data_IF_014537150587
#
_entry.id   IF_014537150587
#
_cell.length_a   1.000
_cell.length_b   1.000
_cell.length_c   1.000
_cell.angle_alpha   90.00
_cell.angle_beta   90.00
_cell.angle_gamma   90.00
#
_symmetry.space_group_name_H-M   'P 1'
#
loop_
_entity.id
_entity.type
_entity.pdbx_description
1 polymer ?
#
# COMPACT_ATOMS: atom_id res chain seq x y z
N UNK A 1 32.55 44.35 20.87
CA UNK A 1 33.18 43.00 19.89
C UNK A 1 33.75 41.97 20.54
N UNK A 2 34.65 42.20 21.68
CA UNK A 2 36.05 41.19 22.60
C UNK A 2 34.72 40.66 23.25
N UNK A 3 34.17 40.75 24.54
CA UNK A 3 33.20 40.51 25.08
C UNK A 3 31.86 39.41 24.81
N UNK A 4 31.66 39.92 23.48
CA UNK A 4 30.18 38.88 23.21
C UNK A 4 31.12 37.33 22.60
N UNK A 5 32.69 38.09 22.09
CA UNK A 5 33.15 36.59 21.16
C UNK A 5 33.81 35.50 22.27
N UNK A 6 33.90 35.84 24.14
CA UNK A 6 33.92 35.08 24.93
C UNK A 6 33.16 34.69 25.42
N UNK A 7 31.61 35.36 25.15
CA UNK A 7 30.71 34.88 25.77
C UNK A 7 30.13 33.59 25.08
N UNK A 8 30.30 33.55 23.48
CA UNK A 8 29.72 32.75 22.44
C UNK A 8 31.06 31.74 22.60
N UNK A 9 32.30 31.48 22.74
CA UNK A 9 33.17 30.79 23.11
C UNK A 9 32.87 29.98 24.22
N UNK A 10 32.13 30.83 25.77
CA UNK A 10 32.36 29.70 26.63
C UNK A 10 31.14 29.11 26.24
N UNK A 11 30.23 29.62 26.08
CA UNK A 11 29.10 28.68 25.53
C UNK A 11 28.96 27.93 24.79
N UNK A 12 29.88 27.84 23.50
CA UNK A 12 30.32 26.77 22.60
C UNK A 12 31.20 25.66 23.72
N UNK A 13 31.90 26.18 24.64
CA UNK A 13 32.43 25.35 25.32
C UNK A 13 31.98 24.74 26.40
N UNK A 14 30.95 25.27 27.07
CA UNK A 14 30.01 24.31 27.41
C UNK A 14 29.36 23.59 26.94
N UNK A 15 28.78 23.41 25.79
CA UNK A 15 28.42 22.54 24.90
C UNK A 15 29.28 21.40 24.94
N UNK A 16 30.40 21.68 24.10
CA UNK A 16 30.96 20.19 24.07
C UNK A 16 31.74 19.42 25.65
N UNK A 17 31.74 20.27 26.82
CA UNK A 17 31.53 19.84 28.07
C UNK A 17 30.89 18.95 28.06
N UNK A 18 29.35 19.04 27.97
CA UNK A 18 28.61 18.21 28.22
C UNK A 18 28.79 16.74 27.65
N UNK A 19 28.80 16.71 26.56
CA UNK A 19 29.02 15.41 25.52
C UNK A 19 30.13 14.47 25.41
N UNK A 20 30.91 14.54 26.91
CA UNK A 20 31.92 13.49 27.47
C UNK A 20 31.26 12.81 28.65
N UNK A 21 30.77 13.53 29.36
CA UNK A 21 29.50 12.81 30.37
C UNK A 21 29.35 11.32 30.02
N UNK A 22 29.61 10.69 30.94
CA UNK A 22 28.83 9.09 30.88
C UNK A 22 28.84 8.56 31.83
N UNK A 23 27.29 8.94 32.40
CA UNK A 23 26.74 8.87 34.18
C UNK A 23 26.25 7.70 34.19
N UNK A 24 25.81 6.23 33.72
CA UNK A 24 25.79 5.36 33.51
C UNK A 24 27.03 4.61 34.11
N UNK A 25 26.77 3.69 34.93
CA UNK A 25 27.64 3.19 35.75
C UNK A 25 28.00 1.62 34.85
N UNK A 26 27.21 0.97 34.55
CA UNK A 26 27.57 -0.30 33.34
C UNK A 26 27.75 -0.07 32.07
N UNK A 27 27.28 1.28 31.89
CA UNK A 27 28.30 1.46 30.06
C UNK A 27 29.34 1.99 30.68
N UNK A 28 29.74 2.63 31.34
CA UNK A 28 31.47 3.30 31.94
C UNK A 28 32.32 2.28 32.38
N UNK A 29 31.42 1.17 32.60
CA UNK A 29 32.28 -0.17 33.15
C UNK A 29 32.88 -0.92 31.78
N UNK A 30 31.49 -0.95 31.10
CA UNK A 30 31.79 -1.92 29.58
C UNK A 30 32.69 -0.94 29.06
N UNK A 31 32.92 0.40 29.19
CA UNK A 31 33.80 1.03 28.24
C UNK A 31 35.35 1.06 28.71
N UNK A 32 35.24 1.58 30.04
CA UNK A 32 36.79 0.79 30.73
C UNK A 32 37.71 -0.17 30.46
N UNK A 33 36.44 -1.65 30.41
CA UNK A 33 36.91 -2.94 30.60
C UNK A 33 36.94 -3.62 29.15
N UNK A 34 36.69 -3.15 28.20
CA UNK A 34 36.70 -3.53 26.83
C UNK A 34 37.10 -2.45 25.47
N UNK A 35 37.19 -1.43 25.85
CA UNK A 35 37.41 -0.46 24.91
C UNK A 35 38.33 1.05 24.96
N UNK A 36 39.46 0.19 26.69
CA UNK A 36 40.20 1.11 27.09
C UNK A 36 39.74 2.60 27.20
N UNK A 37 38.60 3.23 27.66
CA UNK A 37 38.21 4.44 27.36
C UNK A 37 38.36 4.64 29.27
N UNK A 38 38.82 6.17 29.65
CA UNK A 38 39.09 6.52 30.70
C UNK A 38 38.27 7.69 31.20
N UNK A 39 38.39 7.71 32.51
CA UNK A 39 37.50 8.44 33.01
C UNK A 39 38.01 9.36 33.94
N UNK A 40 37.64 10.58 34.15
CA UNK A 40 38.05 11.62 34.95
C UNK A 40 37.11 11.34 36.29
N UNK A 41 37.12 12.13 37.77
CA UNK A 41 36.46 11.62 38.58
C UNK A 41 34.82 12.35 38.87
N UNK A 42 34.58 13.03 37.46
CA UNK A 42 33.36 13.36 37.00
C UNK A 42 33.05 12.63 35.97
N UNK A 43 33.40 11.40 35.87
CA UNK A 43 32.75 10.68 34.76
C UNK A 43 33.04 10.92 33.34
N UNK A 44 33.79 11.99 33.06
CA UNK A 44 33.88 12.29 31.77
C UNK A 44 35.20 11.57 30.85
N UNK A 45 35.13 11.22 29.44
CA UNK A 45 35.67 10.52 29.12
C UNK A 45 37.42 11.46 28.99
N UNK A 46 38.14 10.91 28.86
CA UNK A 46 39.72 11.68 28.94
C UNK A 46 40.91 11.12 28.35
N UNK A 47 40.36 10.06 27.08
CA UNK A 47 41.13 9.91 26.39
C UNK A 47 39.77 10.14 24.63
N UNK A 48 39.30 11.36 24.27
CA UNK A 48 38.71 11.37 23.63
C UNK A 48 39.05 11.14 22.30
N UNK A 49 39.96 10.80 21.67
CA UNK A 49 40.81 10.72 20.16
C UNK A 49 40.56 9.13 20.22
N UNK A 50 40.80 8.06 21.42
CA UNK A 50 39.86 6.71 21.23
C UNK A 50 38.89 6.72 21.04
N UNK A 51 38.18 7.57 21.88
CA UNK A 51 37.17 6.99 22.02
C UNK A 51 35.99 7.53 20.21
N UNK A 52 36.97 9.03 19.54
CA UNK A 52 36.34 8.78 18.03
C UNK A 52 36.61 7.90 17.41
N UNK A 53 37.97 6.93 17.13
CA UNK A 53 38.74 6.20 16.49
C UNK A 53 37.66 5.02 16.94
N UNK A 54 36.93 4.76 17.25
CA UNK A 54 36.11 2.92 17.91
C UNK A 54 35.33 3.13 16.77
N UNK A 55 35.43 2.16 16.09
CA UNK A 55 34.34 1.72 14.97
C UNK A 55 33.27 0.87 15.13
N UNK A 56 33.51 -0.12 16.32
CA UNK A 56 32.60 -0.77 16.47
C UNK A 56 32.98 -0.97 18.15
N UNK A 57 31.02 -1.05 18.81
CA UNK A 57 31.09 -0.98 20.12
C UNK A 57 29.52 -2.48 20.17
N UNK A 58 29.76 -3.34 20.93
CA UNK A 58 29.19 -3.89 21.87
C UNK A 58 28.98 -3.79 23.29
N UNK A 59 27.78 -3.29 23.57
CA UNK A 59 27.23 -2.88 25.46
C UNK A 59 25.92 -3.54 25.11
N UNK A 60 25.47 -5.01 24.41
CA UNK A 60 24.43 -5.68 24.97
C UNK A 60 24.15 -6.48 25.76
N UNK A 61 23.06 -6.38 26.26
CA UNK A 61 22.50 -7.48 27.79
C UNK A 61 23.79 -7.17 29.13
N UNK A 62 23.89 -5.99 29.23
CA UNK A 62 24.64 -5.40 30.45
C UNK A 62 23.69 -4.50 31.38
N UNK A 63 22.22 -4.55 31.46
CA UNK A 63 21.38 -3.44 32.21
C UNK A 63 21.80 -1.87 32.26
N UNK A 64 21.99 -1.86 31.25
CA UNK A 64 22.73 0.04 30.83
C UNK A 64 21.31 0.54 30.97
N UNK A 65 20.79 1.65 31.30
CA UNK A 65 19.69 2.72 31.52
C UNK A 65 19.96 4.11 30.75
N UNK A 66 21.22 4.08 30.68
CA UNK A 66 21.57 4.97 29.26
C UNK A 66 22.75 4.78 28.59
N UNK A 67 22.92 5.67 27.62
CA UNK A 67 24.19 5.65 26.45
C UNK A 67 24.57 6.98 26.50
N UNK A 68 24.21 8.20 27.09
CA UNK A 68 25.08 9.42 27.61
C UNK A 68 26.54 9.55 27.29
N UNK A 69 26.53 10.12 26.51
CA UNK A 69 28.11 10.23 26.45
C UNK A 69 28.36 9.62 25.18
N UNK A 70 27.76 8.73 24.43
CA UNK A 70 27.76 7.71 22.58
C UNK A 70 28.20 8.49 22.15
N UNK A 71 27.94 9.80 22.20
CA UNK A 71 28.50 11.32 20.99
C UNK A 71 29.32 11.43 20.98
N UNK A 72 30.50 11.13 21.87
CA UNK A 72 32.07 10.80 22.06
C UNK A 72 32.51 10.11 20.76
N UNK A 73 31.94 9.03 20.67
CA UNK A 73 32.58 7.77 19.36
C UNK A 73 31.59 8.24 18.14
N UNK A 74 32.67 9.59 17.33
CA UNK A 74 32.18 9.49 16.16
C UNK A 74 32.68 8.98 14.69
N UNK A 75 33.41 8.10 15.16
CA UNK A 75 33.83 7.21 13.95
C UNK A 75 32.96 5.83 14.55
N UNK A 76 32.23 5.95 14.70
CA UNK A 76 31.40 4.30 15.57
C UNK A 76 30.49 3.80 14.11
N UNK A 77 31.01 2.92 13.44
CA UNK A 77 30.19 2.26 12.31
C UNK A 77 28.93 1.04 12.51
N UNK A 78 29.17 0.69 13.82
CA UNK A 78 28.55 -0.65 14.48
C UNK A 78 28.37 -0.36 15.77
N UNK A 79 26.34 0.04 16.01
CA UNK A 79 26.53 -0.01 17.50
C UNK A 79 25.67 -1.37 17.76
N UNK A 80 26.06 -2.02 19.08
CA UNK A 80 24.81 -3.36 19.62
C UNK A 80 24.49 -2.85 21.17
N UNK A 81 23.37 -2.25 21.17
CA UNK A 81 22.87 -2.17 22.72
C UNK A 81 21.79 -2.65 23.20
N UNK A 82 21.48 -3.90 22.51
CA UNK A 82 20.49 -4.74 22.55
C UNK A 82 20.50 -4.87 23.77
N UNK A 83 19.16 -5.53 24.53
CA UNK A 83 18.57 -6.18 25.61
C UNK A 83 19.30 -5.55 26.90
N UNK A 84 18.60 -4.08 27.09
CA UNK A 84 19.09 -3.57 27.97
C UNK A 84 17.95 -2.27 28.62
N UNK A 85 17.83 -1.28 29.35
CA UNK A 85 16.81 -0.88 30.10
C UNK A 85 16.92 0.63 29.58
N UNK A 86 17.18 0.95 27.98
CA UNK A 86 17.29 1.88 27.57
C UNK A 86 16.02 2.56 27.35
N UNK A 87 15.64 3.43 27.64
CA UNK A 87 14.45 4.36 27.24
C UNK A 87 14.53 5.93 26.32
N UNK A 88 15.51 6.05 26.23
CA UNK A 88 16.21 7.32 25.38
C UNK A 88 17.47 6.44 24.38
N UNK A 89 17.34 6.55 22.97
CA UNK A 89 18.87 6.35 22.51
C UNK A 89 18.97 7.59 21.47
N UNK A 90 20.27 8.23 21.87
CA UNK A 90 20.18 9.44 20.78
C UNK A 90 21.95 9.08 20.39
N UNK A 91 22.02 8.95 18.87
CA UNK A 91 23.04 8.70 18.55
C UNK A 91 23.22 9.58 16.66
N UNK A 92 22.44 10.99 16.96
CA UNK A 92 22.52 11.84 15.97
C UNK A 92 23.99 12.21 15.92
N UNK A 93 24.88 12.21 17.05
CA UNK A 93 26.48 12.64 16.61
C UNK A 93 26.91 11.39 15.88
N UNK A 94 26.94 9.75 15.76
CA UNK A 94 27.29 8.96 15.43
C UNK A 94 27.05 8.59 13.76
N UNK A 95 27.34 9.77 12.95
CA UNK A 95 26.96 9.69 11.94
C UNK A 95 27.33 8.66 10.80
N UNK A 96 28.41 8.27 11.20
CA UNK A 96 28.98 7.16 10.57
C UNK A 96 28.49 5.96 10.54
N UNK A 97 27.20 5.49 11.42
CA UNK A 97 26.72 4.42 12.02
C UNK A 97 26.44 3.54 10.82
N UNK A 98 26.59 2.28 10.14
CA UNK A 98 26.12 1.56 9.07
C UNK A 98 25.20 0.49 9.80
N UNK A 99 25.31 0.04 10.97
CA UNK A 99 24.50 -1.02 11.66
C UNK A 99 24.39 -0.42 13.01
N UNK A 100 23.13 -0.53 13.09
CA UNK A 100 22.28 -0.16 14.42
C UNK A 100 21.91 -1.73 15.13
N UNK A 101 22.20 -1.75 16.19
CA UNK A 101 21.05 -3.54 17.04
C UNK A 101 21.08 -2.82 18.04
N UNK A 102 19.32 -2.20 18.62
CA UNK A 102 18.99 -1.17 19.33
C UNK A 102 17.91 -2.53 20.18
N UNK A 103 17.63 -4.00 19.55
CA UNK A 103 16.41 -4.50 19.98
C UNK A 103 16.25 -4.85 21.90
N UNK A 104 14.96 -4.91 22.10
CA UNK A 104 14.37 -5.63 23.45
C UNK A 104 15.06 -4.12 24.60
N UNK A 105 14.59 -2.78 24.42
CA UNK A 105 15.19 -1.63 24.84
C UNK A 105 13.61 -1.44 25.11
N UNK A 106 13.67 -0.17 25.55
CA UNK A 106 11.77 0.59 26.16
C UNK A 106 11.96 1.45 25.51
N UNK A 107 12.06 1.58 24.34
CA UNK A 107 12.13 3.03 23.75
C UNK A 107 11.04 3.44 23.13
N UNK A 108 10.37 4.46 23.53
CA UNK A 108 9.05 5.04 22.73
C UNK A 108 9.29 5.51 21.41
N UNK A 109 10.54 6.52 21.40
CA UNK A 109 10.60 6.86 19.70
C UNK A 109 12.01 6.26 20.00
N UNK A 110 12.97 6.97 18.16
CA UNK A 110 13.86 6.20 16.96
C UNK A 110 14.40 7.37 16.30
N UNK A 111 15.24 8.03 16.62
CA UNK A 111 14.82 9.50 15.35
C UNK A 111 16.57 9.05 15.06
N UNK A 112 16.75 8.75 13.63
CA UNK A 112 17.91 8.42 12.72
C UNK A 112 18.11 9.12 11.71
N UNK A 113 17.63 10.41 11.76
CA UNK A 113 17.16 11.30 10.66
C UNK A 113 18.66 11.51 10.48
N UNK A 114 19.57 11.56 11.56
CA UNK A 114 21.07 11.66 10.96
C UNK A 114 22.36 10.80 10.38
N UNK A 115 21.59 9.71 10.54
CA UNK A 115 22.43 8.03 10.60
C UNK A 115 22.34 7.86 9.26
N UNK A 116 22.66 8.72 7.94
CA UNK A 116 22.25 8.42 6.56
C UNK A 116 22.95 7.57 6.16
N UNK A 117 24.01 7.01 6.79
CA UNK A 117 24.53 5.74 6.40
C UNK A 117 24.34 4.07 6.84
N UNK A 118 23.13 4.41 7.35
CA UNK A 118 22.58 3.49 7.98
C UNK A 118 22.06 2.23 7.35
N UNK A 119 22.61 1.03 6.67
CA UNK A 119 22.30 0.16 6.06
C UNK A 119 21.46 -1.15 6.72
N UNK A 120 21.61 -1.45 8.25
CA UNK A 120 20.86 -2.38 8.74
C UNK A 120 19.93 -1.59 10.54
N UNK A 121 19.17 -1.80 10.17
CA UNK A 121 18.75 -1.93 11.50
C UNK A 121 17.36 -2.83 11.80
N UNK A 122 17.99 -3.03 13.62
CA UNK A 122 17.46 -3.68 14.27
C UNK A 122 17.03 -3.34 15.62
N UNK A 123 15.45 -3.06 15.42
CA UNK A 123 15.03 -2.05 16.75
C UNK A 123 13.40 -2.59 17.25
N UNK A 124 13.49 -3.94 17.06
CA UNK A 124 12.17 -5.19 17.48
C UNK A 124 12.48 -5.34 19.06
N UNK A 125 10.77 -5.36 19.41
CA UNK A 125 10.51 -5.52 21.02
C UNK A 125 11.27 -4.53 21.77
N UNK A 126 10.78 -3.18 20.91
CA UNK A 126 10.51 -1.73 21.73
C UNK A 126 9.18 -0.66 21.91
N UNK A 127 8.74 0.10 22.47
CA UNK A 127 7.64 0.72 22.07
C UNK A 127 7.40 1.66 21.50
N UNK A 128 7.85 1.76 20.21
CA UNK A 128 7.55 2.77 19.22
C UNK A 128 6.38 2.59 18.52
N UNK A 129 5.96 4.27 18.43
CA UNK A 129 4.46 4.24 18.05
C UNK A 129 4.40 4.62 16.46
N UNK A 130 5.55 5.50 16.28
CA UNK A 130 6.20 6.13 14.88
C UNK A 130 7.57 5.43 14.31
N UNK A 131 8.26 5.46 13.69
CA UNK A 131 9.43 5.25 12.71
C UNK A 131 9.76 5.77 11.29
N UNK A 132 10.49 7.16 11.51
CA UNK A 132 10.66 7.42 9.86
C UNK A 132 12.09 7.18 9.66
N UNK A 133 12.07 6.78 8.25
CA UNK A 133 13.13 6.35 8.11
C UNK A 133 13.42 7.16 6.19
N UNK A 134 13.14 7.79 5.91
CA UNK A 134 12.87 9.01 4.86
C UNK A 134 14.39 9.37 4.73
N UNK A 135 15.00 9.65 5.38
CA UNK A 135 16.33 9.93 5.61
C UNK A 135 17.48 8.84 5.18
N UNK A 136 17.11 7.71 5.34
CA UNK A 136 18.16 6.29 5.44
C UNK A 136 17.87 5.59 4.12
N UNK A 137 18.36 6.61 3.00
CA UNK A 137 18.09 5.83 2.03
C UNK A 137 19.20 4.49 1.35
N UNK A 138 19.99 4.51 2.12
CA UNK A 138 20.84 3.58 1.81
C UNK A 138 20.67 1.92 2.60
N UNK A 139 19.41 1.99 3.41
CA UNK A 139 18.96 1.13 4.44
C UNK A 139 18.50 0.11 3.35
N UNK A 140 19.31 -1.35 3.89
CA UNK A 140 18.90 -2.81 3.14
C UNK A 140 18.50 -3.99 3.75
N UNK A 141 18.23 -3.84 5.24
CA UNK A 141 17.36 -4.27 6.00
C UNK A 141 16.98 -4.08 7.49
N UNK A 142 15.75 -4.11 7.54
CA UNK A 142 14.91 -3.54 8.85
C UNK A 142 13.91 -4.64 8.94
N UNK A 143 14.48 -4.38 10.68
CA UNK A 143 13.87 -5.20 11.79
C UNK A 143 13.20 -4.09 13.01
N UNK A 144 11.64 -4.11 12.64
CA UNK A 144 10.85 -3.34 13.58
C UNK A 144 9.71 -3.90 14.28
N UNK A 145 9.78 -5.80 14.41
CA UNK A 145 8.67 -6.60 14.86
C UNK A 145 8.65 -6.54 16.27
N UNK A 146 7.74 -6.39 16.70
CA UNK A 146 7.19 -6.33 17.82
C UNK A 146 6.99 -4.91 18.86
N UNK A 147 6.39 -3.83 17.85
CA UNK A 147 6.64 -2.67 18.53
C UNK A 147 5.00 -1.64 18.67
N UNK A 148 4.67 -0.80 18.52
CA UNK A 148 3.29 -0.04 19.06
C UNK A 148 3.28 1.02 17.19
N UNK A 149 4.11 0.19 16.42
CA UNK A 149 4.16 1.41 15.58
C UNK A 149 2.54 1.36 14.50
N UNK A 150 2.22 2.96 14.61
CA UNK A 150 0.87 2.86 13.64
C UNK A 150 1.48 3.54 12.51
N UNK A 151 2.72 4.43 12.25
CA UNK A 151 3.27 5.13 10.79
C UNK A 151 4.83 4.30 10.78
N UNK A 152 4.74 3.56 9.92
CA UNK A 152 6.14 2.97 9.09
C UNK A 152 6.15 4.12 8.39
N UNK A 153 7.39 4.91 7.73
CA UNK A 153 8.04 5.48 6.68
C UNK A 153 9.21 4.87 5.84
N UNK A 154 9.06 4.30 5.13
CA UNK A 154 10.51 3.40 4.55
C UNK A 154 10.99 4.67 3.74
N UNK A 155 12.56 4.30 3.36
CA UNK A 155 13.50 5.10 2.43
C UNK A 155 13.06 5.12 0.84
N UNK A 156 12.79 5.71 0.00
CA UNK A 156 12.53 5.88 -1.34
C UNK A 156 13.51 5.34 -1.80
N UNK A 157 13.42 4.78 -2.86
CA UNK A 157 14.14 4.58 -4.11
C UNK A 157 15.51 3.30 -3.83
N UNK A 158 15.26 2.45 -2.59
CA UNK A 158 16.42 2.05 -1.73
C UNK A 158 16.51 0.77 -2.29
N UNK A 159 17.61 0.33 -1.67
CA UNK A 159 18.32 -1.14 -1.53
C UNK A 159 17.39 -1.57 -0.77
N UNK A 160 16.30 -1.71 -0.06
CA UNK A 160 15.39 -2.03 1.21
C UNK A 160 15.30 -3.55 0.16
N UNK A 161 15.77 -4.70 0.95
CA UNK A 161 15.85 -6.15 0.54
C UNK A 161 14.57 -6.90 1.61
N UNK A 162 14.85 -6.77 3.04
CA UNK A 162 14.59 -7.18 4.31
C UNK A 162 13.17 -6.23 4.76
N UNK A 163 12.16 -6.64 5.49
CA UNK A 163 11.37 -5.76 5.65
C UNK A 163 10.57 -6.62 6.76
N UNK A 164 10.88 -6.68 7.97
CA UNK A 164 10.52 -7.13 9.10
C UNK A 164 9.71 -6.21 10.02
N UNK A 165 8.50 -6.42 9.76
CA UNK A 165 7.39 -5.78 10.67
C UNK A 165 6.02 -5.96 11.15
N UNK A 166 6.05 -7.61 11.69
CA UNK A 166 5.23 -7.76 12.21
C UNK A 166 4.90 -7.51 13.60
N UNK A 167 3.91 -7.80 14.11
CA UNK A 167 2.97 -7.45 15.55
C UNK A 167 3.06 -6.10 15.86
N UNK A 168 2.34 -5.21 14.99
CA UNK A 168 2.31 -3.79 15.12
C UNK A 168 1.06 -3.75 14.89
N UNK A 169 0.93 -1.87 14.84
CA UNK A 169 -0.65 -1.51 14.69
C UNK A 169 -0.41 -0.50 13.45
N UNK A 170 0.43 -0.97 12.08
CA UNK A 170 0.09 -0.41 11.55
C UNK A 170 -1.52 -0.40 10.61
N UNK A 171 -1.87 1.06 10.11
CA UNK A 171 -3.05 1.54 9.61
C UNK A 171 -2.71 0.90 8.42
N UNK A 172 -1.71 1.53 7.14
CA UNK A 172 -1.23 1.41 5.56
C UNK A 172 0.27 1.35 5.86
N UNK A 173 0.50 1.21 4.79
CA UNK A 173 2.08 0.40 4.44
C UNK A 173 2.38 0.57 2.93
N UNK A 174 3.54 2.01 2.94
CA UNK A 174 3.23 1.79 1.53
C UNK A 174 4.92 1.47 1.11
N UNK A 175 4.72 0.29 0.36
CA UNK A 175 6.61 -0.26 0.07
C UNK A 175 6.49 -0.12 -1.69
N UNK A 176 5.48 0.26 -2.27
CA UNK A 176 5.49 0.61 -3.58
C UNK A 176 6.99 1.53 -4.35
N UNK A 177 7.45 2.02 -3.24
CA UNK A 177 9.29 2.64 -3.67
C UNK A 177 10.63 1.62 -3.14
N UNK A 178 9.96 0.56 -2.73
CA UNK A 178 10.85 -0.65 -2.54
C UNK A 178 11.02 -1.85 -3.40
N UNK A 179 11.29 -1.58 -4.62
CA UNK A 179 10.78 -2.93 -5.77
C UNK A 179 11.90 -4.18 -4.94
N UNK A 180 13.22 -3.66 -4.83
CA UNK A 180 14.28 -4.83 -4.21
C UNK A 180 13.69 -5.50 -3.09
N UNK A 181 12.90 -5.15 -2.48
CA UNK A 181 12.02 -6.07 -1.61
C UNK A 181 12.34 -7.31 -2.02
N UNK A 182 12.73 -8.60 -1.34
CA UNK A 182 12.60 -10.02 -0.92
C UNK A 182 12.27 -10.65 -0.32
N UNK A 183 12.15 -10.17 0.80
CA UNK A 183 11.58 -10.50 2.23
C UNK A 183 10.58 -9.72 2.90
N UNK A 184 9.59 -10.40 3.23
CA UNK A 184 8.46 -9.38 3.37
C UNK A 184 7.96 -10.33 4.78
N UNK A 185 7.61 -9.59 5.77
CA UNK A 185 7.10 -9.81 7.02
C UNK A 185 6.19 -8.82 7.81
N UNK A 186 4.70 -8.93 7.32
CA UNK A 186 3.87 -7.75 7.57
C UNK A 186 2.77 -8.71 8.68
N UNK A 187 2.94 -10.00 9.07
CA UNK A 187 2.05 -10.74 10.54
C UNK A 187 1.23 -9.55 11.37
N UNK A 188 0.05 -10.32 11.92
CA UNK A 188 -0.37 -9.43 12.68
C UNK A 188 -0.43 -8.10 13.00
N UNK A 189 -0.64 -7.70 11.82
CA UNK A 189 -0.92 -5.96 11.82
C UNK A 189 -2.31 -5.83 11.11
N UNK A 190 -3.60 -6.41 12.46
CA UNK A 190 -4.73 -6.45 12.25
C UNK A 190 -5.35 -5.23 12.11
N UNK A 191 -4.61 -3.96 12.45
CA UNK A 191 -5.55 -2.30 11.84
C UNK A 191 -5.07 -2.11 10.65
N UNK A 192 -4.03 -2.91 9.28
CA UNK A 192 -3.75 -2.61 8.06
C UNK A 192 -4.97 -2.90 7.43
N UNK A 193 -5.25 -2.03 6.79
CA UNK A 193 -6.29 -2.08 5.43
C UNK A 193 -6.28 -1.66 4.57
N UNK A 194 -4.39 -1.43 4.06
CA UNK A 194 -4.18 -1.26 2.86
C UNK A 194 -2.73 -1.12 2.52
N UNK A 195 -2.01 -2.09 1.75
CA UNK A 195 -0.92 -2.18 1.81
C UNK A 195 -0.93 -1.33 0.02
N UNK A 196 0.46 -0.32 -0.09
CA UNK A 196 0.29 -0.11 -1.18
C UNK A 196 1.85 -1.14 -2.26
N UNK A 197 2.10 -1.33 -3.46
CA UNK A 197 2.74 -1.95 -4.20
C UNK A 197 3.59 -1.74 -5.06
N UNK A 198 4.52 -1.85 -6.21
CA UNK A 198 5.09 -2.10 -6.98
C UNK A 198 4.26 -2.42 -8.14
N UNK A 199 4.19 -3.82 -7.75
CA UNK A 199 3.32 -4.45 -8.91
C UNK A 199 2.04 -4.99 -8.90
N UNK A 200 1.40 -5.79 -9.38
CA UNK A 200 0.32 -6.21 -9.39
C UNK A 200 0.63 -7.59 -10.46
N UNK A 201 0.24 -8.90 -10.33
CA UNK A 201 -0.53 -9.96 -9.05
C UNK A 201 0.83 -9.63 -7.68
N UNK A 202 0.63 -9.62 -6.66
CA UNK A 202 1.54 -9.45 -5.74
C UNK A 202 1.66 -10.91 -4.63
N UNK A 203 2.36 -10.95 -4.06
CA UNK A 203 4.04 -11.02 -3.99
C UNK A 203 4.53 -10.98 -5.57
N UNK A 204 5.87 -10.45 -6.40
CA UNK A 204 6.23 -10.84 -7.66
C UNK A 204 7.04 -12.02 -7.38
N UNK A 205 7.44 -12.81 -8.40
CA UNK A 205 8.34 -13.92 -8.15
C UNK A 205 9.88 -13.31 -8.02
N UNK A 206 10.06 -11.67 -7.50
CA UNK A 206 11.61 -11.57 -7.19
C UNK A 206 11.38 -11.58 -5.69
N UNK A 207 10.16 -11.47 -4.97
CA UNK A 207 9.93 -11.41 -3.26
C UNK A 207 9.95 -13.32 -3.31
N UNK A 208 11.46 -13.83 -2.34
CA UNK A 208 11.55 -15.43 -2.48
C UNK A 208 10.77 -15.50 -1.06
N UNK A 209 10.51 -14.63 0.33
CA UNK A 209 9.44 -15.22 0.86
C UNK A 209 8.52 -13.88 2.01
N UNK A 210 7.36 -14.52 1.82
CA UNK A 210 6.33 -13.12 2.14
C UNK A 210 5.50 -14.08 2.68
N UNK A 211 5.18 -13.55 4.14
CA UNK A 211 4.26 -13.25 5.40
C UNK A 211 3.28 -12.32 5.65
N UNK A 212 1.81 -12.51 5.51
CA UNK A 212 1.13 -11.68 5.99
C UNK A 212 -0.37 -12.44 6.59
N UNK A 213 -0.02 -13.32 7.75
CA UNK A 213 -0.85 -13.56 9.10
C UNK A 213 -1.58 -12.81 9.39
N UNK A 214 -3.12 -12.88 9.94
CA UNK A 214 -3.80 -11.96 10.04
C UNK A 214 -3.58 -10.35 9.77
N UNK A 215 -3.22 -10.13 8.53
CA UNK A 215 -3.46 -9.04 8.04
C UNK A 215 -4.58 -8.89 6.67
N UNK A 216 -5.85 -8.03 7.45
CA UNK A 216 -6.99 -7.96 6.47
C UNK A 216 -6.59 -6.96 5.55
N UNK A 217 -5.52 -5.90 5.01
CA UNK A 217 -5.12 -5.37 4.17
C UNK A 217 -5.38 -5.83 2.71
N UNK A 218 -6.20 -4.75 1.97
CA UNK A 218 -5.65 -4.64 0.18
C UNK A 218 -4.59 -4.37 -0.65
N UNK A 219 -4.06 -4.90 -1.10
CA UNK A 219 -2.53 -4.80 -2.25
C UNK A 219 -3.02 -4.16 -3.08
N UNK A 220 -2.70 -3.02 -3.67
CA UNK A 220 -2.92 -1.66 -3.98
C UNK A 220 -1.39 -1.07 -5.35
N UNK A 221 -2.00 -0.49 -6.03
CA UNK A 221 -0.72 0.10 -6.95
C UNK A 221 -1.37 1.68 -6.47
N UNK A 222 -0.49 2.44 -6.58
CA UNK A 222 0.41 3.87 -6.34
C UNK A 222 -0.90 4.72 -7.12
N UNK A 223 -2.41 5.45 -6.92
CA UNK A 223 -2.90 5.75 -7.43
C UNK A 223 -4.09 4.98 -7.68
N UNK A 224 -4.54 3.89 -6.95
CA UNK A 224 -6.01 3.12 -6.88
C UNK A 224 -6.41 2.79 -5.80
N UNK A 225 -7.44 3.04 -5.73
CA UNK A 225 -8.27 3.02 -4.46
C UNK A 225 -9.54 1.86 -4.54
N UNK A 226 -8.89 0.50 -3.66
CA UNK A 226 -10.39 -0.50 -3.64
C UNK A 226 -11.86 0.27 -2.50
N UNK A 227 -12.97 -0.15 -3.19
CA UNK A 227 -14.07 0.33 -2.58
C UNK A 227 -14.72 -0.79 -2.37
N UNK A 228 -15.17 -0.98 -0.92
CA UNK A 228 -15.97 -2.29 -0.35
C UNK A 228 -17.44 -0.78 -0.55
N UNK A 229 -18.32 -2.05 -1.33
CA UNK A 229 -19.38 -1.46 -1.77
C UNK A 229 -20.88 -2.15 -0.20
N UNK A 230 -21.55 -1.36 0.26
CA UNK A 230 -22.22 -1.80 1.22
C UNK A 230 -23.26 -1.95 0.47
N UNK A 231 -23.67 -2.47 -0.45
CA UNK A 231 -25.34 -2.95 -1.40
C UNK A 231 -26.13 -3.86 -0.89
N UNK A 232 -24.76 -5.08 -0.19
CA UNK A 232 -24.92 -6.47 -0.18
C UNK A 232 -25.50 -7.61 -1.09
N UNK A 233 -24.94 -7.03 -2.43
CA UNK A 233 -24.97 -7.68 -3.73
C UNK A 233 -23.64 -7.90 -4.10
N UNK A 234 -23.03 -8.98 -4.73
CA UNK A 234 -22.68 -9.64 -5.55
C UNK A 234 -22.46 -8.74 -6.40
N UNK A 235 -20.94 -8.41 -7.27
CA UNK A 235 -21.26 -7.82 -8.37
C UNK A 235 -20.70 -8.69 -9.91
N UNK A 236 -21.17 -9.09 -10.83
CA UNK A 236 -20.05 -9.53 -11.93
C UNK A 236 -20.22 -9.41 -12.75
N UNK A 237 -20.17 -7.89 -13.20
CA UNK A 237 -19.32 -7.17 -14.27
C UNK A 237 -19.27 -5.40 -13.81
N UNK A 238 -18.31 -4.65 -13.88
CA UNK A 238 -18.30 -3.29 -14.44
C UNK A 238 -17.85 -2.79 -15.37
N UNK A 239 -18.02 -1.51 -15.81
CA UNK A 239 -17.81 -0.92 -16.86
C UNK A 239 -17.88 0.33 -16.13
N UNK A 240 -16.51 1.66 -16.73
CA UNK A 240 -16.28 2.83 -16.51
C UNK A 240 -16.58 3.71 -17.32
N UNK A 241 -17.62 4.71 -17.06
CA UNK A 241 -17.61 5.67 -18.35
C UNK A 241 -16.73 6.64 -17.76
N UNK A 242 -16.33 7.25 -17.00
CA UNK A 242 -15.47 8.25 -16.40
C UNK A 242 -14.81 7.81 -14.96
N UNK A 243 -14.06 8.83 -14.43
CA UNK A 243 -13.37 8.89 -13.01
C UNK A 243 -14.60 8.53 -12.24
N UNK A 244 -16.03 9.19 -12.64
CA UNK A 244 -17.13 9.46 -11.34
C UNK A 244 -18.20 8.04 -11.78
N UNK A 245 -18.56 7.74 -13.50
CA UNK A 245 -19.05 7.20 -13.33
C UNK A 245 -19.24 5.47 -13.94
N UNK A 246 -19.84 4.95 -13.28
CA UNK A 246 -20.05 3.82 -13.22
C UNK A 246 -21.49 3.20 -13.58
N UNK A 247 -21.18 1.75 -14.38
CA UNK A 247 -22.51 1.22 -14.12
C UNK A 247 -21.87 -0.09 -13.96
N UNK A 248 -22.54 -1.06 -12.86
CA UNK A 248 -22.39 -2.62 -12.43
C UNK A 248 -23.49 -3.53 -12.66
N UNK A 249 -22.93 -5.11 -13.01
CA UNK A 249 -24.52 -5.56 -12.83
C UNK A 249 -24.43 -6.69 -11.56
N UNK A 250 -24.97 -6.66 -10.57
CA UNK A 250 -25.08 -7.17 -9.64
C UNK A 250 -25.85 -8.68 -10.03
N UNK A 251 -25.65 -9.59 -9.04
CA UNK A 251 -26.52 -11.26 -9.01
C UNK A 251 -27.96 -11.05 -9.06
N UNK A 252 -28.24 -11.67 -10.05
CA UNK A 252 -30.02 -12.02 -10.60
C UNK A 252 -29.69 -10.53 -11.73
N UNK A 253 -28.92 -10.11 -12.13
CA UNK A 253 -28.67 -9.32 -13.51
C UNK A 253 -29.46 -7.83 -13.43
N UNK A 254 -29.22 -7.51 -11.87
CA UNK A 254 -29.38 -5.92 -10.99
C UNK A 254 -28.50 -4.95 -11.88
N UNK A 255 -29.34 -4.17 -12.46
CA UNK A 255 -28.23 -3.08 -13.40
C UNK A 255 -27.97 -1.88 -12.07
N UNK A 256 -26.77 -1.41 -11.47
CA UNK A 256 -26.62 -0.62 -10.81
C UNK A 256 -25.45 0.40 -11.38
N UNK A 257 -25.86 1.84 -10.83
CA UNK A 257 -25.39 3.12 -11.70
C UNK A 257 -24.49 3.64 -10.69
N UNK A 258 -23.37 4.12 -10.26
CA UNK A 258 -22.60 5.15 -9.58
C UNK A 258 -22.35 6.51 -10.52
N UNK A 259 -22.89 7.61 -9.55
CA UNK A 259 -21.76 8.93 -10.44
C UNK A 259 -20.84 9.83 -9.43
N UNK A 260 -20.60 8.99 -8.32
CA UNK A 260 -19.73 9.30 -7.10
C UNK A 260 -18.43 8.89 -7.31
N UNK A 261 -17.99 8.14 -8.09
CA UNK A 261 -16.48 7.48 -8.09
C UNK A 261 -16.38 5.71 -7.48
N UNK A 262 -17.95 5.81 -7.62
CA UNK A 262 -18.09 4.25 -6.80
C UNK A 262 -18.49 4.08 -5.44
N UNK A 263 -18.75 5.49 -4.70
CA UNK A 263 -18.97 5.82 -3.43
C UNK A 263 -20.37 5.22 -3.20
N UNK A 264 -21.56 5.70 -4.04
CA UNK A 264 -22.91 5.15 -3.79
C UNK A 264 -23.36 4.57 -5.25
N UNK A 265 -24.24 3.61 -5.05
CA UNK A 265 -24.64 3.45 -5.93
C UNK A 265 -26.46 2.97 -6.05
N UNK A 266 -27.31 3.55 -7.28
CA UNK A 266 -28.57 3.25 -7.24
C UNK A 266 -28.89 2.30 -8.45
N UNK A 267 -29.92 1.11 -7.98
CA UNK A 267 -30.30 0.64 -8.98
C UNK A 267 -31.04 1.72 -10.22
N UNK A 268 -30.76 1.00 -11.51
CA UNK A 268 -31.91 1.51 -12.59
C UNK A 268 -32.41 0.60 -12.85
N UNK A 269 -33.57 1.85 -13.37
CA UNK A 269 -34.74 0.76 -13.87
C UNK A 269 -34.65 -0.21 -14.94
N UNK A 270 -35.16 -1.48 -15.00
CA UNK A 270 -35.61 -2.43 -16.04
C UNK A 270 -37.11 -2.64 -16.48
N UNK A 271 -36.60 -2.40 -17.79
CA UNK A 271 -38.31 -2.61 -18.18
C UNK A 271 -38.75 -3.89 -18.85
N UNK A 272 -37.43 -4.71 -19.19
CA UNK A 272 -37.01 -6.36 -19.33
C UNK A 272 -36.33 -7.42 -18.10
N UNK A 273 -37.17 -8.43 -18.18
CA UNK A 273 -36.18 -9.44 -16.95
C UNK A 273 -34.39 -9.68 -17.62
N UNK A 274 -33.89 -9.53 -16.54
CA UNK A 274 -32.61 -9.10 -16.05
C UNK A 274 -32.08 -10.16 -15.76
N UNK A 275 -32.61 -11.39 -15.15
CA UNK A 275 -32.65 -12.22 -14.26
C UNK A 275 -31.31 -12.68 -14.15
N UNK A 276 -30.51 -12.67 -15.12
CA UNK A 276 -28.75 -13.59 -15.94
C UNK A 276 -28.03 -12.91 -16.57
N UNK A 277 -27.99 -11.28 -16.22
CA UNK A 277 -26.91 -10.61 -16.91
C UNK A 277 -25.94 -10.86 -16.42
N UNK A 278 -24.62 -11.10 -16.71
CA UNK A 278 -22.86 -11.24 -16.16
C UNK A 278 -22.03 -10.13 -17.30
N UNK A 279 -22.13 -9.49 -18.19
CA UNK A 279 -21.06 -8.74 -18.25
C UNK A 279 -21.83 -6.84 -18.85
N UNK A 280 -20.81 -6.19 -18.81
CA UNK A 280 -21.14 -5.30 -19.50
C UNK A 280 -20.25 -4.17 -19.86
N UNK A 281 -20.34 -3.17 -20.95
CA UNK A 281 -20.06 -2.00 -21.68
C UNK A 281 -20.49 -0.63 -21.48
N UNK A 282 -20.12 0.11 -21.20
CA UNK A 282 -20.52 1.87 -21.50
C UNK A 282 -20.00 2.68 -22.35
N UNK A 283 -19.93 3.30 -23.23
CA UNK A 283 -19.87 4.59 -23.97
C UNK A 283 -19.01 5.54 -23.31
N UNK A 284 -18.01 6.23 -23.35
CA UNK A 284 -16.89 7.20 -22.59
C UNK A 284 -18.34 8.44 -22.29
N UNK A 285 -19.08 8.81 -23.00
CA UNK A 285 -20.34 9.84 -22.59
C UNK A 285 -21.43 9.37 -21.82
N UNK A 286 -20.93 8.35 -21.23
CA UNK A 286 -22.14 7.67 -20.76
C UNK A 286 -22.23 8.59 -19.18
N UNK A 287 -24.09 8.55 -18.85
CA UNK A 287 -24.08 9.73 -17.95
C UNK A 287 -25.50 9.00 -17.54
N UNK A 288 -25.32 8.23 -16.37
CA UNK A 288 -26.23 7.66 -15.50
C UNK A 288 -27.41 8.63 -14.75
N UNK A 289 -28.62 8.80 -15.76
CA UNK A 289 -29.93 9.45 -14.60
C UNK A 289 -30.48 8.72 -13.58
N UNK A 290 -29.81 9.67 -12.51
CA UNK A 290 -29.70 9.34 -11.16
C UNK A 290 -30.95 9.83 -11.10
N UNK A 291 -32.41 9.15 -10.04
CA UNK A 291 -33.94 9.40 -10.30
C UNK A 291 -33.67 10.88 -9.91
N UNK A 292 -34.42 11.66 -10.26
CA UNK A 292 -35.47 12.59 -10.12
C UNK A 292 -35.82 13.20 -11.11
N UNK A 293 -37.24 12.41 -11.32
CA UNK A 293 -38.52 13.17 -11.60
C UNK A 293 -38.28 15.06 -11.85
N UNK A 294 -38.04 15.48 -12.27
CA UNK A 294 -38.01 17.13 -12.18
C UNK A 294 -37.48 17.90 -13.21
N UNK A 295 -36.84 17.48 -14.04
CA UNK A 295 -37.17 18.56 -15.10
C UNK A 295 -36.42 18.13 -16.35
N UNK A 296 -37.62 18.50 -17.44
CA UNK A 296 -36.79 18.05 -19.09
C UNK A 296 -35.44 17.99 -19.38
N UNK A 297 -34.71 17.27 -19.16
CA UNK A 297 -33.14 16.98 -19.64
C UNK A 297 -33.40 17.11 -21.44
N UNK A 298 -33.77 18.17 -21.76
CA UNK A 298 -33.37 18.06 -23.62
C UNK A 298 -32.26 18.21 -23.90
N UNK A 299 -30.86 17.46 -23.70
CA UNK A 299 -29.77 17.69 -24.40
C UNK A 299 -29.66 16.75 -25.18
N UNK A 300 -29.30 17.63 -26.96
CA UNK A 300 -29.05 16.67 -28.08
C UNK A 300 -27.91 16.49 -27.80
N UNK A 301 -26.69 16.79 -26.77
CA UNK A 301 -25.48 15.61 -27.06
C UNK A 301 -26.05 14.48 -26.08
N UNK A 302 -25.64 13.49 -26.77
CA UNK A 302 -26.58 12.46 -26.36
C UNK A 302 -25.77 11.69 -25.39
N UNK A 303 -26.49 10.97 -24.32
CA UNK A 303 -26.48 10.32 -23.25
C UNK A 303 -25.97 8.93 -23.82
N UNK A 304 -24.50 8.74 -23.65
CA UNK A 304 -23.83 7.47 -23.67
C UNK A 304 -24.48 6.32 -23.87
N UNK A 305 -24.12 5.48 -24.67
CA UNK A 305 -24.66 4.18 -24.97
C UNK A 305 -24.57 2.89 -23.83
N UNK A 306 -25.19 2.24 -23.83
CA UNK A 306 -24.22 1.04 -22.55
C UNK A 306 -25.11 -0.27 -23.45
N UNK A 307 -23.99 -1.32 -22.85
CA UNK A 307 -25.23 -2.70 -23.44
C UNK A 307 -24.17 -3.44 -22.18
N UNK A 308 -25.41 -4.65 -22.22
CA UNK A 308 -25.05 -6.25 -20.89
C UNK A 308 -25.28 -7.20 -21.78
N UNK A 309 -24.66 -8.08 -21.45
CA UNK A 309 -24.67 -9.68 -21.82
C UNK A 309 -25.25 -10.62 -20.55
N UNK A 310 -25.49 -11.78 -21.39
CA UNK A 310 -26.06 -12.65 -20.08
C UNK A 310 -26.61 -14.02 -20.54
N UNK A 311 -27.60 -15.45 -19.61
CA UNK A 311 -27.82 -16.02 -20.07
C UNK A 311 -29.29 -16.19 -21.53
N UNK A 312 -28.99 -17.04 -21.99
CA UNK A 312 -30.19 -17.32 -23.21
C UNK A 312 -29.48 -15.91 -24.27
N UNK A 313 -28.38 -16.11 -24.65
CA UNK A 313 -28.39 -14.95 -25.62
C UNK A 313 -28.55 -13.89 -25.47
N UNK A 314 -28.53 -13.35 -24.27
CA UNK A 314 -29.28 -12.33 -24.02
C UNK A 314 -28.19 -10.73 -24.72
N UNK A 315 -28.91 -9.81 -25.26
CA UNK A 315 -28.00 -8.85 -25.41
C UNK A 315 -29.03 -7.55 -25.14
N UNK A 316 -29.05 -6.53 -24.37
CA UNK A 316 -29.98 -5.60 -23.55
C UNK A 316 -28.61 -4.14 -24.39
N UNK A 317 -29.38 -3.20 -24.54
CA UNK A 317 -28.53 -1.79 -24.47
C UNK A 317 -29.50 -0.76 -24.36
N UNK A 318 -29.15 0.17 -23.71
CA UNK A 318 -29.53 1.42 -23.64
C UNK A 318 -28.89 2.35 -24.24
N UNK A 319 -29.19 3.76 -24.66
CA UNK A 319 -29.09 4.42 -25.59
C UNK A 319 -29.59 5.85 -24.91
N UNK A 320 -30.10 6.00 -23.50
CA UNK A 320 -30.24 7.39 -22.99
C UNK A 320 -29.69 6.89 -21.50
N UNK A 321 -28.73 6.67 -21.10
CA UNK A 321 -27.97 6.78 -20.15
C UNK A 321 -28.40 5.85 -18.85
N UNK A 322 -28.78 4.80 -19.34
CA UNK A 322 -28.79 3.65 -18.19
C UNK A 322 -30.04 3.49 -18.24
N UNK A 323 -31.31 4.42 -18.22
CA UNK A 323 -32.70 4.89 -17.57
C UNK A 323 -33.92 3.49 -18.17
N UNK A 324 -33.51 3.37 -19.85
CA UNK A 324 -34.20 2.22 -19.93
C UNK A 324 -33.22 1.26 -21.00
N UNK A 325 -34.00 -0.08 -21.01
CA UNK A 325 -32.74 -1.41 -21.51
C UNK A 325 -33.80 -1.85 -22.57
N UNK A 326 -33.18 -2.14 -23.90
CA UNK A 326 -34.09 -2.69 -24.64
C UNK A 326 -33.42 -4.24 -25.34
N UNK A 327 -34.11 -4.93 -25.52
CA UNK A 327 -33.46 -6.19 -25.69
C UNK A 327 -33.04 -5.99 -27.61
N UNK A 328 -32.04 -6.28 -28.04
CA UNK A 328 -31.16 -6.59 -28.98
C UNK A 328 -31.12 -7.14 -30.07
N UNK A 329 -31.78 -8.50 -29.57
CA UNK A 329 -31.37 -10.04 -30.29
C UNK A 329 -31.43 -10.01 -31.91
N UNK A 330 -30.44 -10.13 -32.49
CA UNK A 330 -30.95 -10.03 -33.69
C UNK A 330 -29.94 -11.43 -34.46
N UNK A 331 -29.14 -11.88 -34.03
CA UNK A 331 -28.21 -13.17 -34.09
C UNK A 331 -28.92 -14.60 -33.86
N UNK A 332 -30.32 -14.52 -33.25
CA UNK A 332 -30.91 -15.95 -33.24
C UNK A 332 -30.06 -16.95 -32.22
N UNK A 333 -28.72 -16.49 -31.28
CA UNK A 333 -27.79 -17.36 -30.39
C UNK A 333 -28.86 -17.58 -29.02
N UNK A 334 -28.65 -18.40 -28.79
CA UNK A 334 -29.68 -19.10 -27.44
C UNK A 334 -28.34 -19.42 -26.08
N UNK A 335 -27.25 -19.01 -26.71
CA UNK A 335 -25.53 -19.18 -25.62
C UNK A 335 -25.64 -18.42 -24.56
N UNK A 336 -25.12 -18.70 -23.06
CA UNK A 336 -25.26 -17.59 -22.54
C UNK A 336 -23.53 -16.84 -22.62
N UNK A 337 -23.79 -15.62 -23.04
CA UNK A 337 -22.40 -14.70 -22.85
C UNK A 337 -22.16 -14.73 -21.67
N UNK A 338 -20.64 -14.65 -21.44
CA UNK A 338 -20.30 -14.18 -19.88
C UNK A 338 -19.44 -12.95 -20.30
N UNK A 339 -19.10 -12.54 -20.96
CA UNK A 339 -18.18 -11.42 -21.01
C UNK A 339 -18.54 -10.53 -22.34
N UNK A 340 -18.63 -9.08 -22.58
CA UNK A 340 -18.39 -8.34 -23.17
C UNK A 340 -17.28 -7.16 -23.09
N UNK A 341 -16.52 -6.66 -24.37
CA UNK A 341 -15.31 -5.58 -24.17
C UNK A 341 -15.70 -4.62 -25.61
N UNK A 342 -14.94 -3.78 -25.32
CA UNK A 342 -15.02 -2.88 -26.84
C UNK A 342 -13.64 -2.07 -27.27
N UNK A 343 -13.18 -1.20 -27.37
CA UNK A 343 -12.07 -0.60 -27.96
C UNK A 343 -11.76 1.08 -27.95
N UNK A 344 -10.95 1.63 -27.14
CA UNK A 344 -10.77 3.07 -26.66
C UNK A 344 -10.70 3.39 -25.18
N UNK A 345 -9.78 4.35 -25.04
CA UNK A 345 -8.93 4.63 -23.76
C UNK A 345 -9.99 5.24 -22.33
N UNK A 346 -9.12 5.38 -21.34
CA UNK A 346 -8.07 5.25 -20.66
C UNK A 346 -8.33 5.24 -18.73
N UNK A 347 -9.55 4.65 -18.61
CA UNK A 347 -9.90 5.00 -16.89
C UNK A 347 -10.25 3.74 -16.73
N UNK A 348 -9.26 2.65 -15.37
CA UNK A 348 -9.64 1.47 -14.98
C UNK A 348 -10.22 1.49 -13.15
N UNK A 349 -11.32 1.03 -12.94
CA UNK A 349 -10.97 0.47 -11.13
C UNK A 349 -11.95 -0.78 -11.27
N UNK A 350 -11.33 -1.43 -10.09
CA UNK A 350 -11.83 -2.59 -9.88
C UNK A 350 -12.78 -2.80 -8.66
N UNK A 351 -13.89 -3.08 -8.90
CA UNK A 351 -14.97 -3.68 -8.03
C UNK A 351 -14.50 -5.18 -7.35
N UNK A 352 -15.22 -5.19 -6.15
CA UNK A 352 -15.07 -6.57 -5.28
C UNK A 352 -16.06 -6.91 -5.28
N UNK A 353 -16.80 -7.92 -5.44
CA UNK A 353 -18.21 -8.40 -5.21
C UNK A 353 -17.56 -9.20 -3.10
N UNK A 354 -18.53 -8.78 -2.63
CA UNK A 354 -18.62 -9.89 -1.26
C UNK A 354 -19.39 -11.55 -1.20
N UNK A 355 -18.67 -12.31 -1.29
CA UNK A 355 -19.54 -13.55 -0.90
C UNK A 355 -18.78 -13.56 0.42
N UNK A 356 -19.98 -14.11 0.80
CA UNK A 356 -20.17 -14.49 2.49
C UNK A 356 -19.31 -15.86 2.77
N UNK A 357 -18.26 -15.89 3.02
CA UNK A 357 -17.62 -16.82 3.88
C UNK A 357 -16.39 -17.07 3.34
N UNK A 358 -15.45 -16.81 3.87
CA UNK A 358 -13.80 -17.71 4.41
C UNK A 358 -13.37 -17.94 3.11
N UNK A 359 -12.83 -17.42 1.87
CA UNK A 359 -11.70 -18.06 1.19
C UNK A 359 -10.43 -16.96 0.64
N UNK A 360 -9.50 -17.97 0.59
CA UNK A 360 -8.16 -17.27 0.52
C UNK A 360 -8.75 -16.22 -1.17
N UNK A 361 -7.36 -15.45 -1.11
CA UNK A 361 -7.40 -14.46 -2.33
C UNK A 361 -7.45 -14.98 -3.73
N UNK A 362 -8.78 -14.87 -4.59
CA UNK A 362 -8.47 -14.97 -5.80
C UNK A 362 -9.24 -13.64 -5.99
N UNK A 363 -7.91 -12.79 -6.69
CA UNK A 363 -8.44 -11.71 -7.34
C UNK A 363 -9.38 -11.94 -8.50
N UNK A 364 -10.62 -11.84 -8.21
CA UNK A 364 -11.68 -11.38 -9.66
C UNK A 364 -11.82 -9.77 -9.87
N UNK A 365 -11.01 -9.07 -9.96
CA UNK A 365 -11.56 -7.84 -10.14
C UNK A 365 -11.59 -7.69 -11.64
N UNK A 366 -12.64 -7.44 -12.33
CA UNK A 366 -12.46 -7.25 -13.99
C UNK A 366 -12.38 -6.03 -14.13
N UNK A 367 -11.83 -5.83 -14.58
CA UNK A 367 -10.93 -4.84 -15.62
C UNK A 367 -11.79 -4.69 -16.86
N UNK A 368 -12.58 -3.20 -17.10
CA UNK A 368 -12.80 -2.84 -18.14
C UNK A 368 -12.56 -1.24 -18.46
N UNK A 369 -11.47 -1.69 -20.08
CA UNK A 369 -11.22 -0.29 -20.62
C UNK A 369 -12.47 -0.03 -21.30
N UNK A 370 -12.53 1.02 -22.31
CA UNK A 370 -13.47 1.06 -23.81
C UNK A 370 -14.35 1.60 -24.10
N UNK A 371 -14.48 2.35 -25.23
CA UNK A 371 -15.91 3.48 -25.88
C UNK A 371 -16.17 2.61 -26.65
N UNK A 372 -17.01 2.83 -27.32
CA UNK A 372 -17.93 2.37 -28.46
C UNK A 372 -17.25 2.30 -29.81
N UNK A 373 -16.55 1.62 -30.13
CA UNK A 373 -16.62 1.65 -31.82
C UNK A 373 -16.12 0.03 -32.09
N UNK A 374 -16.12 -0.62 -31.79
CA UNK A 374 -16.20 -2.33 -31.71
C UNK A 374 -16.76 -3.01 -30.71
N UNK A 375 -17.62 -3.89 -30.59
CA UNK A 375 -17.61 -4.86 -29.39
C UNK A 375 -17.80 -6.06 -29.62
N UNK A 376 -17.05 -6.87 -28.52
CA UNK A 376 -16.73 -8.39 -28.89
C UNK A 376 -17.77 -8.83 -27.72
N UNK A 377 -18.88 -10.08 -27.59
CA UNK A 377 -19.03 -10.55 -26.32
C UNK A 377 -18.91 -12.09 -26.87
N UNK A 378 -18.49 -12.75 -25.74
CA UNK A 378 -18.05 -14.21 -25.47
C UNK A 378 -18.76 -14.94 -24.94
N UNK A 379 -18.90 -16.30 -25.15
CA UNK A 379 -20.31 -17.35 -24.45
C UNK A 379 -19.50 -18.24 -24.32
N UNK A 380 -20.48 -19.09 -23.44
CA UNK A 380 -20.24 -20.65 -23.84
C UNK A 380 -20.07 -21.28 -24.91
N UNK A 381 -19.57 -22.62 -25.38
CA UNK A 381 -19.33 -23.14 -26.67
C UNK A 381 -18.81 -22.32 -27.31
N UNK A 382 -17.65 -21.99 -27.32
CA UNK A 382 -17.12 -20.60 -28.56
C UNK A 382 -17.56 -19.72 -28.68
N UNK A 383 -18.63 -19.32 -28.59
CA UNK A 383 -19.94 -18.60 -28.60
C UNK A 383 -19.05 -17.19 -29.06
N UNK A 384 -18.46 -16.52 -29.84
CA UNK A 384 -18.41 -15.02 -30.08
C UNK A 384 -18.98 -14.58 -31.12
N UNK A 385 -19.48 -12.96 -30.74
CA UNK A 385 -20.45 -12.09 -31.44
C UNK A 385 -19.80 -11.20 -31.28
N UNK A 386 -19.41 -10.24 -32.50
CA UNK A 386 -19.32 -8.85 -32.93
C UNK A 386 -20.17 -8.13 -33.60
N UNK A 387 -19.87 -6.33 -32.87
CA UNK A 387 -21.07 -5.36 -33.28
C UNK A 387 -20.40 -4.35 -33.67
N UNK A 388 -19.96 -3.64 -34.99
CA UNK A 388 -19.72 -2.57 -35.08
C UNK A 388 -20.29 -0.99 -34.38
N UNK A 389 -21.66 -1.13 -33.91
CA UNK A 389 -22.17 -0.24 -33.70
C UNK A 389 -23.20 -0.62 -32.10
N UNK A 390 -22.82 -1.50 -31.57
CA UNK A 390 -23.78 -2.08 -30.42
C UNK A 390 -25.26 -2.57 -30.72
N UNK A 391 -25.72 -2.46 -32.16
CA UNK A 391 -26.99 -1.99 -32.38
C UNK A 391 -27.15 -3.80 -33.07
N UNK A 392 -25.98 -3.72 -34.09
CA UNK A 392 -26.32 -4.88 -35.23
C UNK A 392 -25.40 -6.25 -34.62
N UNK A 393 -25.71 -7.09 -34.11
CA UNK A 393 -24.68 -8.57 -33.80
C UNK A 393 -24.52 -9.66 -34.99
N UNK A 394 -23.52 -9.78 -34.92
CA UNK A 394 -23.02 -10.97 -36.04
C UNK A 394 -21.94 -12.42 -35.04
N UNK A 395 -22.08 -13.40 -35.54
CA UNK A 395 -21.64 -14.52 -35.10
C UNK A 395 -20.86 -14.74 -35.98
N UNK A 396 -19.36 -14.80 -35.36
CA UNK A 396 -17.72 -15.23 -36.14
C UNK A 396 -17.33 -16.74 -35.03
N UNK A 397 -17.19 -18.02 -35.89
CA UNK A 397 -16.58 -18.44 -35.56
C UNK A 397 -15.38 -18.48 -34.39
N UNK A 398 -15.09 -19.31 -33.64
CA UNK A 398 -14.18 -19.48 -32.52
C UNK A 398 -12.70 -20.06 -32.90
N UNK A 399 -13.11 -20.68 -33.97
CA UNK A 399 -12.07 -21.55 -34.11
C UNK A 399 -11.77 -22.87 -33.39
N UNK A 400 -11.54 -22.86 -32.04
CA UNK A 400 -11.83 -23.45 -30.98
C UNK A 400 -13.32 -24.09 -30.35
N UNK A 401 -13.09 -25.42 -30.62
CA UNK A 401 -14.60 -26.65 -30.14
C UNK A 401 -15.13 -25.96 -28.40
N UNK A 402 -15.76 -25.50 -28.27
CA UNK A 402 -16.69 -25.57 -26.79
C UNK A 402 -16.17 -26.06 -25.74
N UNK A 403 -14.95 -24.85 -25.75
CA UNK A 403 -14.91 -24.93 -24.15
C UNK A 403 -15.08 -23.08 -23.45
#
# INVERSE_FOLDING_TARGET
MKKVSMLLAALFIAATAQAQNVPDANFRAQLSSFYGITFDGSNNITNPATAAALTSMNVGSRSIASLTGIEAFTGLQQLFCQNNLLTNLNVSANTALTTLDCYGNQLDSLNLTANTALAQLSCFGNNLTSLDLSANTVLEDLDCVNNQLTSLILPTGTLLEELYCSSNQLTNLDISKNPALREIELSNNFALTSVLVWVLPFPPASVISFTANNVPAVFSLPGWAFKTIALGVTFTSVAAASAANFLTVGEGGSIYASTDSGNTWTAQPQSVSTADLTGLIVSENFLPLTAAKGNSVSSTNGFGSAVAVGVGGTILRSADGGSSWQSVNTSGNSNTLNAIDGAGGSTASALRGSSKGNESQSASGTLSTQGFGSAVAVGVGGTILRSADGVAWSSVASGTGSE
#
